data_IF_210908978620
#
_entry.id   IF_210908978620
#
_cell.length_a   1.000
_cell.length_b   1.000
_cell.length_c   1.000
_cell.angle_alpha   90.00
_cell.angle_beta   90.00
_cell.angle_gamma   90.00
#
_symmetry.space_group_name_H-M   'P 1'
#
loop_
_entity.id
_entity.type
_entity.pdbx_description
1 polymer ?
#
# COMPACT_ATOMS: atom_id res chain seq x y z
N UNK A 1 -12.53 -32.38 -4.18
CA UNK A 1 -13.24 -32.68 -5.85
C UNK A 1 -12.36 -31.16 -6.31
N UNK A 2 -11.96 -29.76 -5.30
CA UNK A 2 -11.47 -29.03 -5.85
C UNK A 2 -10.03 -29.18 -6.71
N UNK A 3 -8.90 -30.06 -6.26
CA UNK A 3 -7.59 -30.62 -6.79
C UNK A 3 -8.03 -31.40 -8.31
N UNK A 4 -8.83 -31.95 -8.37
CA UNK A 4 -9.62 -32.66 -9.35
C UNK A 4 -9.83 -31.37 -10.66
N UNK A 5 -10.96 -30.45 -9.75
CA UNK A 5 -11.37 -29.17 -11.19
C UNK A 5 -10.40 -28.17 -11.50
N UNK A 6 -9.08 -28.07 -10.75
CA UNK A 6 -7.52 -27.50 -10.99
C UNK A 6 -7.06 -28.67 -11.82
N UNK A 7 -7.15 -29.49 -12.03
CA UNK A 7 -6.16 -30.25 -12.68
C UNK A 7 -6.69 -30.71 -14.13
N UNK A 8 -8.21 -30.02 -14.06
CA UNK A 8 -9.00 -31.09 -15.17
C UNK A 8 -8.46 -29.42 -16.07
N UNK A 9 -8.78 -28.06 -15.63
CA UNK A 9 -8.35 -26.40 -15.91
C UNK A 9 -7.06 -26.48 -16.37
N UNK A 10 -5.97 -27.15 -15.46
CA UNK A 10 -4.70 -27.06 -16.43
C UNK A 10 -4.87 -27.66 -17.73
N UNK A 11 -5.49 -29.08 -17.88
CA UNK A 11 -5.24 -30.04 -18.97
C UNK A 11 -6.11 -28.93 -20.10
N UNK A 12 -7.05 -28.67 -20.04
CA UNK A 12 -8.00 -27.21 -20.97
C UNK A 12 -7.21 -26.42 -21.01
N UNK A 13 -5.75 -26.18 -20.54
CA UNK A 13 -4.71 -25.21 -21.18
C UNK A 13 -5.11 -23.87 -20.60
N UNK A 14 -6.11 -23.80 -19.56
CA UNK A 14 -6.56 -22.38 -18.65
C UNK A 14 -5.32 -21.52 -18.11
N UNK A 15 -4.51 -22.82 -17.64
CA UNK A 15 -2.78 -22.02 -17.02
C UNK A 15 -2.51 -21.51 -17.93
N UNK A 16 -2.27 -21.29 -19.59
CA UNK A 16 -1.69 -20.65 -20.25
C UNK A 16 -2.58 -19.58 -20.82
N UNK A 17 -3.61 -19.55 -20.65
CA UNK A 17 -4.48 -18.51 -20.73
C UNK A 17 -4.28 -17.43 -19.67
N UNK A 18 -3.92 -18.09 -18.88
CA UNK A 18 -4.08 -17.10 -16.95
C UNK A 18 -2.52 -16.60 -17.35
N UNK A 19 -1.76 -17.19 -17.74
CA UNK A 19 -0.19 -16.50 -17.85
C UNK A 19 -0.34 -15.66 -18.85
N UNK A 20 -0.63 -15.60 -20.54
CA UNK A 20 -0.66 -14.60 -21.46
C UNK A 20 -1.72 -13.43 -20.74
N UNK A 21 -2.29 -13.42 -19.87
CA UNK A 21 -3.14 -12.43 -18.89
C UNK A 21 -1.79 -12.08 -18.81
N UNK A 22 -1.30 -12.01 -17.39
CA UNK A 22 -0.24 -11.80 -16.59
C UNK A 22 0.42 -11.30 -17.50
N UNK A 23 1.17 -12.02 -18.75
CA UNK A 23 2.11 -11.52 -19.58
C UNK A 23 1.54 -10.10 -20.46
N UNK A 24 0.20 -9.89 -20.73
CA UNK A 24 -0.28 -8.54 -21.18
C UNK A 24 -0.13 -7.44 -20.20
N UNK A 25 -0.34 -7.67 -18.57
CA UNK A 25 -0.08 -6.48 -17.28
C UNK A 25 1.50 -6.47 -17.45
N UNK A 26 2.53 -6.99 -16.96
CA UNK A 26 3.99 -7.05 -16.65
C UNK A 26 4.93 -6.95 -17.13
N UNK A 27 4.33 -7.87 -18.83
CA UNK A 27 6.06 -7.48 -19.11
C UNK A 27 6.29 -6.25 -19.83
N UNK A 28 7.49 -5.98 -19.10
CA UNK A 28 8.47 -4.68 -19.20
C UNK A 28 8.12 -3.90 -17.86
N UNK A 29 7.06 -4.35 -17.20
CA UNK A 29 6.61 -3.31 -15.46
C UNK A 29 7.96 -3.80 -14.82
N UNK A 30 9.09 -2.38 -14.65
CA UNK A 30 10.36 -2.71 -13.80
C UNK A 30 9.80 -1.92 -12.48
N UNK A 31 8.38 -1.87 -11.82
CA UNK A 31 7.76 -1.09 -10.19
C UNK A 31 8.21 -1.79 -9.17
N UNK A 32 8.91 -1.01 -8.67
CA UNK A 32 9.30 -1.59 -6.98
C UNK A 32 8.56 -0.44 -6.24
N UNK A 33 7.38 -1.13 -5.07
CA UNK A 33 6.36 -0.05 -4.35
C UNK A 33 6.70 -0.28 -3.14
N UNK A 34 7.69 -0.93 -2.86
CA UNK A 34 8.24 -0.84 -1.21
C UNK A 34 8.60 0.06 -1.01
N UNK A 35 8.01 0.93 -0.17
CA UNK A 35 8.48 2.10 0.51
C UNK A 35 10.49 1.94 1.25
N UNK A 36 11.00 2.57 0.80
CA UNK A 36 12.71 2.77 1.57
C UNK A 36 12.60 2.28 2.88
N UNK A 37 12.99 1.59 3.59
CA UNK A 37 13.65 1.43 4.72
C UNK A 37 14.05 2.26 5.81
N UNK A 38 13.67 2.72 6.55
CA UNK A 38 14.55 3.78 7.85
C UNK A 38 15.02 3.38 8.69
N UNK A 39 15.11 1.92 8.27
CA UNK A 39 15.84 1.40 9.68
C UNK A 39 17.11 0.37 9.12
N UNK A 40 17.89 -0.35 9.57
CA UNK A 40 18.76 -1.34 8.85
C UNK A 40 19.22 -2.26 10.31
N UNK A 41 18.59 -2.24 11.29
CA UNK A 41 18.64 -3.21 12.36
C UNK A 41 19.04 -4.84 12.11
N UNK A 42 20.03 -5.65 12.70
CA UNK A 42 20.16 -6.79 12.78
C UNK A 42 18.61 -7.91 12.93
N UNK A 43 18.09 -7.24 13.75
CA UNK A 43 17.46 -8.36 14.51
C UNK A 43 15.94 -7.68 13.90
N UNK A 44 15.36 -9.03 13.09
CA UNK A 44 13.89 -8.96 12.80
C UNK A 44 12.86 -9.23 13.68
N UNK A 45 12.14 -8.50 14.66
CA UNK A 45 10.86 -8.42 15.41
C UNK A 45 9.47 -7.77 14.50
N UNK A 46 8.70 -8.44 14.60
CA UNK A 46 7.32 -7.62 14.24
C UNK A 46 7.16 -6.44 15.43
N UNK A 47 6.79 -5.27 13.99
CA UNK A 47 6.19 -4.19 14.79
C UNK A 47 4.46 -4.42 14.14
N UNK A 48 3.33 -4.12 14.75
CA UNK A 48 1.66 -3.73 15.11
C UNK A 48 1.86 -2.29 15.38
N UNK A 49 0.76 -1.87 14.65
CA UNK A 49 -0.22 -0.31 14.61
C UNK A 49 -1.43 -0.91 14.38
N UNK A 50 -2.37 -0.51 15.02
CA UNK A 50 -3.48 -0.19 14.40
C UNK A 50 -4.43 1.24 14.90
N UNK A 51 -4.91 1.70 13.91
CA UNK A 51 -5.65 2.79 14.03
C UNK A 51 -7.03 2.48 13.35
N UNK A 52 -8.10 3.69 14.61
CA UNK A 52 -9.69 3.47 13.97
C UNK A 52 -9.23 4.73 13.31
N UNK A 53 -10.13 4.44 11.90
CA UNK A 53 -10.23 5.52 10.83
C UNK A 53 -11.60 6.71 11.27
N UNK A 54 -11.36 7.79 11.09
CA UNK A 54 -12.43 9.30 11.30
C UNK A 54 -12.97 9.13 10.61
N UNK A 55 -13.05 8.46 9.18
CA UNK A 55 -13.90 8.27 7.70
C UNK A 55 -14.75 7.05 8.17
N UNK A 56 -16.57 8.11 8.20
CA UNK A 56 -17.63 6.73 8.24
C UNK A 56 -17.99 6.09 7.51
N UNK A 57 -18.14 4.73 7.51
CA UNK A 57 -19.07 3.71 6.90
C UNK A 57 -20.11 4.78 5.96
N UNK A 58 -20.49 5.53 6.04
CA UNK A 58 -21.90 6.13 5.05
C UNK A 58 -21.00 6.89 4.57
N UNK A 59 -19.90 7.72 4.45
CA UNK A 59 -19.36 8.15 3.69
C UNK A 59 -19.09 7.24 2.49
N UNK A 60 -18.01 6.41 3.27
CA UNK A 60 -17.60 5.36 2.39
C UNK A 60 -18.44 4.48 1.03
N UNK A 61 -19.47 3.88 1.89
CA UNK A 61 -20.22 3.82 0.92
C UNK A 61 -20.92 4.70 -0.22
N UNK A 62 -21.37 5.54 0.08
CA UNK A 62 -21.96 6.83 -0.63
C UNK A 62 -20.92 6.95 -1.89
N UNK A 63 -19.40 6.84 -1.59
CA UNK A 63 -18.72 7.06 -2.54
C UNK A 63 -18.41 6.16 -3.45
N UNK A 64 -18.70 4.92 -2.65
CA UNK A 64 -18.63 3.53 -3.91
C UNK A 64 -19.83 3.66 -4.57
N UNK A 65 -21.00 3.81 -4.11
CA UNK A 65 -21.74 4.23 -4.69
C UNK A 65 -21.80 5.23 -6.06
N UNK A 66 -21.49 6.17 -5.89
CA UNK A 66 -21.20 6.92 -6.63
C UNK A 66 -20.03 6.61 -7.64
N UNK A 67 -19.14 6.10 -7.33
CA UNK A 67 -18.11 5.49 -8.21
C UNK A 67 -18.42 3.89 -9.25
N UNK A 68 -19.45 3.10 -8.37
CA UNK A 68 -20.44 2.06 -8.89
C UNK A 68 -18.63 1.05 -8.87
N UNK A 69 -18.44 0.82 -7.79
CA UNK A 69 -17.34 0.00 -6.95
C UNK A 69 -17.25 -0.58 -5.48
N UNK A 70 -16.56 -1.16 -5.25
CA UNK A 70 -16.66 -1.97 -3.69
C UNK A 70 -16.04 -1.21 -3.03
N UNK A 71 -16.31 -1.36 -1.56
CA UNK A 71 -15.35 -0.61 -0.46
C UNK A 71 -13.93 -1.39 -0.39
N UNK A 72 -13.75 -2.42 -1.20
CA UNK A 72 -12.18 -3.12 -1.58
C UNK A 72 -11.93 -3.03 -2.44
N UNK A 73 -11.84 -2.12 -3.74
CA UNK A 73 -11.80 -1.62 -4.31
C UNK A 73 -11.21 -0.04 -4.32
N UNK A 74 -12.16 0.64 -3.35
CA UNK A 74 -11.68 2.07 -2.71
C UNK A 74 -10.83 1.95 -2.01
N UNK A 75 -10.48 0.95 -1.05
CA UNK A 75 -9.53 0.99 -0.43
C UNK A 75 -8.20 0.30 -0.87
N UNK A 76 -8.16 -0.03 -1.68
CA UNK A 76 -7.15 -1.09 -2.77
C UNK A 76 -6.33 -0.18 -3.54
N UNK A 77 -7.50 0.78 -4.65
CA UNK A 77 -7.05 2.06 -5.31
C UNK A 77 -6.50 2.96 -4.67
N UNK A 78 -7.05 3.26 -3.19
CA UNK A 78 -6.31 4.35 -2.61
C UNK A 78 -5.13 3.85 -2.31
N UNK A 79 -4.23 2.71 -1.28
CA UNK A 79 -3.35 2.61 -1.67
C UNK A 79 -2.49 2.72 -2.08
N UNK A 80 -2.94 2.14 -3.91
CA UNK A 80 -2.16 2.44 -5.15
C UNK A 80 -1.81 3.58 -5.00
N UNK A 81 -2.21 4.04 -5.13
CA UNK A 81 -2.28 6.14 -5.03
C UNK A 81 -1.03 6.50 -3.74
N UNK A 82 -1.65 6.05 -2.86
CA UNK A 82 -0.50 5.81 -1.61
C UNK A 82 0.77 5.65 -1.73
N UNK A 83 0.81 4.35 -2.28
CA UNK A 83 2.06 3.98 -2.61
C UNK A 83 3.10 4.47 -3.89
N UNK A 84 2.23 5.32 -4.76
CA UNK A 84 2.93 5.90 -5.69
C UNK A 84 3.77 7.29 -5.40
N UNK A 85 3.48 8.06 -4.21
CA UNK A 85 3.99 8.89 -3.61
C UNK A 85 5.29 8.32 -2.93
N UNK A 86 5.24 7.47 -2.10
CA UNK A 86 6.26 6.51 -1.37
C UNK A 86 7.40 6.38 -2.04
N UNK A 87 6.58 5.58 -3.32
CA UNK A 87 7.98 4.95 -3.88
C UNK A 87 8.56 6.50 -4.91
N UNK A 88 7.81 7.52 -5.08
CA UNK A 88 8.38 8.80 -6.35
C UNK A 88 7.97 7.83 -7.54
N UNK A 89 7.03 7.16 -8.00
CA UNK A 89 6.82 6.77 -9.35
C UNK A 89 4.96 7.23 -9.43
N UNK A 90 5.04 7.21 -10.94
CA UNK A 90 3.33 6.72 -11.30
C UNK A 90 2.80 5.69 -11.19
N UNK A 91 3.22 4.64 -11.00
CA UNK A 91 2.68 3.15 -11.08
C UNK A 91 3.02 2.61 -9.65
N UNK A 92 2.57 2.17 -9.08
CA UNK A 92 2.56 0.67 -8.12
C UNK A 92 2.05 -0.58 -8.43
N UNK A 93 3.17 -1.44 -7.52
CA UNK A 93 2.41 -3.13 -7.64
C UNK A 93 2.73 -4.03 -6.29
N UNK A 94 2.01 -4.09 -5.80
CA UNK A 94 1.89 -4.95 -4.53
C UNK A 94 0.90 -6.25 -4.37
N UNK A 95 0.96 -6.84 -3.38
CA UNK A 95 -0.11 -8.48 -3.29
C UNK A 95 -1.28 -7.53 -2.28
N UNK A 96 -2.37 -8.67 -2.65
CA UNK A 96 -3.37 -8.50 -2.43
C UNK A 96 -3.81 -10.17 -2.27
N UNK A 97 -4.51 -10.11 -0.83
CA UNK A 97 -5.39 -11.20 -0.54
C UNK A 97 -6.94 -11.76 -1.22
N UNK A 98 -7.13 -12.80 -1.66
CA UNK A 98 -7.92 -13.08 -2.21
C UNK A 98 -8.56 -14.80 -1.48
N UNK A 99 -9.82 -14.48 -0.80
CA UNK A 99 -10.47 -15.82 -0.15
C UNK A 99 -10.51 -17.05 -1.10
N UNK A 100 -10.46 -17.09 -2.40
CA UNK A 100 -10.26 -18.24 -3.73
C UNK A 100 -11.66 -19.08 -3.64
N UNK A 101 -12.99 -18.17 -2.98
CA UNK A 101 -14.10 -18.77 -2.87
C UNK A 101 -15.21 -18.33 -4.10
N UNK A 102 -14.71 -17.60 -5.31
CA UNK A 102 -15.54 -17.65 -6.40
C UNK A 102 -16.56 -18.67 -7.30
N UNK A 103 -16.61 -19.91 -6.74
CA UNK A 103 -17.45 -21.06 -6.88
C UNK A 103 -18.26 -21.34 -5.66
N UNK A 104 -19.54 -21.34 -6.27
CA UNK A 104 -20.40 -21.46 -5.06
C UNK A 104 -20.39 -23.13 -4.38
N UNK A 105 -19.85 -23.85 -5.35
CA UNK A 105 -19.58 -25.38 -4.81
C UNK A 105 -18.66 -25.19 -3.54
N UNK A 106 -17.40 -24.67 -4.22
CA UNK A 106 -16.36 -24.28 -2.46
C UNK A 106 -16.88 -23.44 -1.11
N UNK A 107 -18.24 -22.94 -1.24
CA UNK A 107 -18.46 -21.65 -0.32
C UNK A 107 -18.74 -22.23 1.30
N UNK A 108 -19.22 -23.63 1.21
CA UNK A 108 -19.27 -24.66 1.96
C UNK A 108 -17.89 -25.74 2.63
N UNK A 109 -16.49 -25.83 1.75
CA UNK A 109 -15.71 -26.61 1.83
C UNK A 109 -14.37 -25.95 3.40
N UNK A 110 -14.39 -26.94 3.44
CA UNK A 110 -13.41 -26.83 4.64
C UNK A 110 -11.89 -26.76 4.06
N UNK A 111 -11.31 -26.02 3.59
CA UNK A 111 -9.53 -26.10 3.34
C UNK A 111 -9.29 -24.61 3.40
N UNK A 112 -7.89 -24.52 2.74
CA UNK A 112 -7.34 -23.05 2.26
C UNK A 112 -7.43 -22.90 0.60
N UNK A 113 -8.22 -21.87 0.42
CA UNK A 113 -8.43 -21.50 -0.62
C UNK A 113 -7.98 -20.22 -0.95
N UNK A 114 -7.42 -19.52 -0.15
CA UNK A 114 -6.95 -18.22 0.14
C UNK A 114 -5.78 -18.30 -0.94
N UNK A 115 -6.08 -17.42 -1.87
CA UNK A 115 -5.08 -16.62 -2.46
C UNK A 115 -4.31 -15.58 -2.33
N UNK A 116 -2.87 -15.11 -2.84
CA UNK A 116 -2.29 -13.80 -3.51
C UNK A 116 -2.41 -13.65 -4.61
N UNK A 117 -3.15 -12.37 -4.90
CA UNK A 117 -3.08 -11.83 -6.48
C UNK A 117 -1.89 -10.84 -6.72
N UNK A 118 -1.06 -10.52 -7.57
CA UNK A 118 -0.56 -9.06 -7.68
C UNK A 118 -1.48 -7.98 -8.28
N UNK A 119 -1.17 -6.78 -7.61
CA UNK A 119 -2.33 -5.25 -7.90
C UNK A 119 -1.27 -4.64 -8.56
N UNK A 120 -1.64 -4.43 -9.55
CA UNK A 120 -1.00 -3.21 -10.79
C UNK A 120 -1.65 -2.06 -10.82
N UNK A 121 -1.45 -0.52 -10.18
CA UNK A 121 -2.01 0.30 -10.26
C UNK A 121 -1.51 1.45 -11.55
N UNK A 122 -1.97 2.10 -12.83
CA UNK A 122 -1.42 2.88 -13.23
C UNK A 122 -2.20 4.32 -12.40
N UNK A 123 -1.20 4.77 -12.02
CA UNK A 123 -2.03 5.89 -11.40
C UNK A 123 -1.59 7.37 -11.92
N UNK A 124 -2.19 7.48 -13.29
CA UNK A 124 -2.25 8.71 -14.26
C UNK A 124 -2.23 10.21 -13.14
N UNK A 125 -1.95 11.11 -13.79
CA UNK A 125 -1.84 12.35 -12.34
C UNK A 125 -3.19 13.41 -13.26
N UNK A 126 -3.15 12.65 -14.39
CA UNK A 126 -4.81 13.16 -15.21
C UNK A 126 -5.53 12.43 -15.04
N UNK A 127 -5.57 11.00 -15.30
CA UNK A 127 -6.84 10.27 -14.93
C UNK A 127 -8.20 10.79 -13.91
N UNK A 128 -9.85 10.60 -13.93
CA UNK A 128 -10.47 10.86 -13.07
C UNK A 128 -10.20 9.69 -12.05
N UNK A 129 -10.28 9.82 -10.69
CA UNK A 129 -10.75 8.74 -9.86
C UNK A 129 -11.33 7.63 -10.26
N UNK A 130 -12.88 7.98 -10.91
CA UNK A 130 -13.48 7.18 -11.33
C UNK A 130 -12.97 6.36 -12.52
N UNK A 131 -12.13 6.68 -13.51
CA UNK A 131 -11.64 5.90 -14.48
C UNK A 131 -10.78 5.11 -13.69
N UNK A 132 -9.95 5.70 -13.02
CA UNK A 132 -8.91 4.92 -12.53
C UNK A 132 -9.18 3.60 -11.33
N UNK A 133 -10.71 3.58 -10.50
CA UNK A 133 -11.33 2.61 -9.76
C UNK A 133 -12.18 2.13 -10.79
N UNK A 134 -12.61 2.11 -12.16
CA UNK A 134 -13.16 1.24 -12.99
C UNK A 134 -11.72 0.33 -13.43
N UNK A 135 -10.45 0.72 -13.98
CA UNK A 135 -9.96 0.03 -14.78
C UNK A 135 -9.48 -0.79 -13.77
N UNK A 136 -9.01 -0.64 -12.16
CA UNK A 136 -8.95 -1.66 -11.49
C UNK A 136 -8.90 -2.52 -10.65
N UNK A 137 -10.65 -2.27 -11.07
CA UNK A 137 -12.11 -2.97 -10.31
C UNK A 137 -11.95 -4.13 -11.79
N UNK A 138 -11.97 -3.61 -12.97
CA UNK A 138 -11.59 -4.51 -13.98
C UNK A 138 -10.16 -6.03 -14.34
N UNK A 139 -9.20 -4.73 -13.32
CA UNK A 139 -8.05 -5.80 -13.40
C UNK A 139 -8.01 -6.79 -12.11
N UNK A 140 -8.98 -6.65 -11.01
CA UNK A 140 -8.86 -7.50 -10.17
C UNK A 140 -9.99 -8.78 -10.34
N UNK A 141 -10.77 -8.18 -11.09
CA UNK A 141 -12.10 -9.13 -11.62
C UNK A 141 -11.10 -10.44 -12.60
N UNK A 142 -10.78 -9.98 -13.34
CA UNK A 142 -9.51 -10.01 -14.50
C UNK A 142 -8.72 -11.22 -13.55
N UNK A 143 -8.09 -10.63 -12.70
CA UNK A 143 -6.84 -11.64 -11.44
C UNK A 143 -7.40 -12.69 -10.95
N UNK A 144 -8.65 -12.35 -10.66
CA UNK A 144 -9.32 -13.65 -9.88
C UNK A 144 -10.19 -14.82 -10.35
N UNK A 145 -10.33 -14.52 -12.02
CA UNK A 145 -10.73 -14.93 -13.19
C UNK A 145 -9.69 -16.27 -13.77
N UNK A 146 -8.06 -15.27 -13.09
CA UNK A 146 -7.03 -16.37 -14.08
C UNK A 146 -5.98 -16.86 -12.66
N UNK A 147 -6.50 -16.76 -11.81
CA UNK A 147 -6.40 -17.36 -10.20
C UNK A 147 -5.75 -18.65 -10.64
N UNK A 148 -5.46 -19.57 -11.32
CA UNK A 148 -4.78 -21.28 -11.94
C UNK A 148 -3.00 -20.73 -12.01
N UNK A 149 -3.13 -19.43 -12.50
CA UNK A 149 -1.44 -18.98 -12.41
C UNK A 149 -1.14 -18.74 -10.90
N UNK A 150 -0.42 -19.49 -10.68
CA UNK A 150 -0.02 -18.89 -8.86
C UNK A 150 0.89 -17.87 -9.15
N UNK A 151 0.81 -17.20 -7.50
CA UNK A 151 1.22 -15.86 -7.57
C UNK A 151 2.92 -16.27 -7.80
N UNK A 152 3.26 -17.88 -6.91
CA UNK A 152 4.54 -17.91 -7.28
C UNK A 152 5.26 -18.35 -8.62
N UNK A 153 4.16 -18.24 -9.32
CA UNK A 153 4.85 -18.53 -11.08
C UNK A 153 4.73 -16.87 -11.47
N UNK A 154 3.98 -15.98 -10.95
CA UNK A 154 4.00 -14.48 -11.79
C UNK A 154 4.94 -13.97 -10.85
N UNK A 155 5.04 -14.42 -9.32
CA UNK A 155 6.75 -13.53 -8.45
C UNK A 155 8.17 -14.79 -9.66
N UNK A 156 8.24 -15.89 -9.50
CA UNK A 156 9.14 -16.47 -10.78
C UNK A 156 9.68 -15.49 -12.01
N UNK A 157 8.53 -15.44 -12.53
CA UNK A 157 8.55 -14.96 -14.13
C UNK A 157 8.88 -13.60 -14.44
N UNK A 158 8.38 -12.54 -13.66
CA UNK A 158 8.11 -11.20 -13.42
C UNK A 158 8.91 -10.45 -12.87
N UNK A 159 9.89 -11.01 -11.41
CA UNK A 159 10.11 -10.67 -10.72
C UNK A 159 9.73 -9.85 -9.33
N UNK A 160 8.41 -10.50 -9.48
CA UNK A 160 7.44 -9.55 -8.25
C UNK A 160 8.36 -10.33 -6.91
N UNK A 161 7.87 -9.70 -5.71
CA UNK A 161 8.12 -10.18 -4.80
C UNK A 161 6.54 -9.73 -3.57
N UNK A 162 6.43 -10.53 -2.92
CA UNK A 162 6.29 -10.49 -1.48
C UNK A 162 5.59 -9.56 -0.71
N UNK A 163 6.70 -8.37 -0.49
CA UNK A 163 6.99 -7.54 0.54
C UNK A 163 6.34 -6.43 1.11
N UNK A 164 5.16 -6.20 -0.31
CA UNK A 164 4.43 -5.05 0.38
C UNK A 164 2.89 -5.96 0.12
N UNK A 165 2.54 -6.06 1.06
CA UNK A 165 1.32 -6.30 0.85
C UNK A 165 -0.25 -5.32 1.16
N UNK A 166 -1.65 -5.19 0.79
CA UNK A 166 -2.38 -4.57 1.23
C UNK A 166 -3.58 -5.64 1.25
N UNK A 167 -4.35 -5.80 2.40
CA UNK A 167 -5.59 -6.51 2.60
C UNK A 167 -6.65 -5.59 2.86
N UNK A 168 -7.67 -6.06 2.20
CA UNK A 168 -9.38 -5.47 2.82
C UNK A 168 -10.21 -6.80 3.46
N UNK A 169 -10.61 -6.50 4.62
CA UNK A 169 -11.22 -7.45 5.66
C UNK A 169 -12.63 -6.85 5.60
N UNK A 170 -13.54 -7.39 4.93
CA UNK A 170 -15.10 -7.11 5.45
C UNK A 170 -15.56 -7.44 6.84
N UNK A 171 -16.77 -6.59 7.12
CA UNK A 171 -17.02 -7.39 8.45
C UNK A 171 -17.01 -8.84 8.88
N UNK A 172 -15.76 -9.21 9.47
CA UNK A 172 -15.62 -10.21 10.02
C UNK A 172 -16.49 -10.28 12.08
N UNK A 173 -17.15 -11.39 11.98
CA UNK A 173 -17.64 -11.48 13.45
C UNK A 173 -17.03 -11.98 14.00
N UNK A 174 -16.47 -11.48 15.31
CA UNK A 174 -15.37 -11.92 16.43
C UNK A 174 -16.58 -13.15 17.33
N UNK A 175 -17.56 -13.36 17.12
CA UNK A 175 -18.36 -14.05 17.81
C UNK A 175 -19.20 -15.16 16.98
N UNK A 176 -18.73 -16.65 17.44
CA UNK A 176 -19.26 -17.46 16.80
C UNK A 176 -19.87 -18.27 17.77
N UNK A 177 -21.23 -18.33 17.40
CA UNK A 177 -22.42 -19.55 18.26
C UNK A 177 -21.57 -20.52 18.28
N UNK A 178 -21.50 -21.59 19.52
CA UNK A 178 -21.12 -22.64 19.49
C UNK A 178 -21.92 -23.44 20.44
N UNK A 179 -23.03 -24.24 20.43
CA UNK A 179 -24.09 -24.44 20.31
C UNK A 179 -25.07 -23.22 21.73
N UNK A 180 -24.99 -23.13 22.47
CA UNK A 180 -25.32 -22.50 23.93
C UNK A 180 -24.50 -21.19 24.36
N UNK A 181 -23.32 -21.59 24.02
CA UNK A 181 -22.54 -20.55 24.32
C UNK A 181 -21.80 -19.82 22.73
N UNK A 182 -20.92 -19.03 23.12
CA UNK A 182 -20.47 -18.09 22.02
C UNK A 182 -18.77 -18.00 22.21
N UNK A 183 -17.93 -18.33 21.16
CA UNK A 183 -16.47 -18.46 21.02
C UNK A 183 -16.53 -16.98 20.46
N UNK A 184 -14.77 -16.47 20.96
CA UNK A 184 -14.29 -15.61 20.57
C UNK A 184 -13.48 -15.71 20.52
N UNK A 185 -12.80 -15.01 18.76
CA UNK A 185 -11.87 -14.98 18.35
C UNK A 185 -10.61 -14.25 19.04
N UNK A 186 -9.37 -14.93 19.03
CA UNK A 186 -7.95 -14.16 19.24
C UNK A 186 -7.28 -14.42 18.40
N UNK A 187 -6.32 -13.73 18.11
CA UNK A 187 -5.56 -13.00 17.25
C UNK A 187 -4.09 -13.83 18.22
N UNK A 188 -3.56 -14.46 17.71
CA UNK A 188 -2.37 -15.25 18.33
C UNK A 188 -1.21 -14.31 17.27
N UNK A 189 -0.44 -13.81 17.64
CA UNK A 189 0.74 -12.83 17.27
C UNK A 189 1.87 -13.67 17.09
N UNK A 190 2.58 -13.29 16.36
CA UNK A 190 3.56 -14.40 15.97
C UNK A 190 4.61 -13.45 16.78
N UNK A 191 5.91 -14.22 16.49
CA UNK A 191 7.31 -13.17 17.00
C UNK A 191 7.46 -12.21 15.84
N UNK A 192 7.27 -12.76 14.64
CA UNK A 192 8.45 -12.28 13.70
C UNK A 192 6.96 -11.81 12.41
N UNK A 193 7.33 -10.64 11.59
CA UNK A 193 6.74 -10.91 10.38
C UNK A 193 6.93 -11.37 9.30
N UNK A 194 6.21 -12.06 8.55
CA UNK A 194 6.28 -12.52 7.27
C UNK A 194 6.76 -11.81 5.94
N UNK A 195 6.35 -10.83 6.31
CA UNK A 195 6.22 -9.53 5.33
C UNK A 195 7.16 -8.13 5.28
N UNK A 196 7.84 -7.27 5.01
CA UNK A 196 8.53 -6.26 5.71
C UNK A 196 7.47 -5.68 5.58
N UNK A 197 6.09 -5.32 5.28
CA UNK A 197 5.31 -4.52 5.40
C UNK A 197 3.69 -4.99 4.52
N UNK A 198 2.99 -5.25 5.77
CA UNK A 198 1.10 -5.67 5.50
C UNK A 198 0.68 -4.38 6.02
N UNK A 199 -0.42 -3.69 5.49
CA UNK A 199 -1.29 -2.80 5.82
C UNK A 199 -2.71 -3.34 5.14
N UNK A 200 -3.64 -3.16 6.50
CA UNK A 200 -4.65 -4.22 6.16
C UNK A 200 -6.13 -2.94 6.82
N UNK A 201 -7.46 -2.91 6.15
CA UNK A 201 -8.52 -2.32 6.50
C UNK A 201 -9.26 -3.23 7.04
N UNK A 202 -9.54 -2.78 7.96
CA UNK A 202 -10.78 -4.03 8.93
C UNK A 202 -11.92 -2.88 9.00
N UNK A 203 -13.19 -3.81 8.58
CA UNK A 203 -14.21 -3.29 8.66
C UNK A 203 -15.00 -4.05 9.81
N UNK A 204 -15.29 -3.26 11.08
CA UNK A 204 -15.67 -3.56 12.26
C UNK A 204 -16.42 -2.89 13.42
N UNK A 205 -17.95 -3.06 13.31
CA UNK A 205 -19.22 -2.84 14.06
C UNK A 205 -19.16 -0.96 13.18
N UNK A 206 -19.11 -0.99 11.84
CA UNK A 206 -19.63 -0.02 11.37
C UNK A 206 -18.53 0.92 11.26
N UNK A 207 -17.36 0.62 11.13
CA UNK A 207 -16.18 1.43 11.23
C UNK A 207 -15.41 0.86 10.56
N UNK A 208 -14.00 1.82 9.93
CA UNK A 208 -12.85 0.88 9.31
C UNK A 208 -11.82 1.11 10.48
N UNK A 209 -10.53 0.27 10.65
CA UNK A 209 -9.45 0.05 11.26
C UNK A 209 -8.49 -0.41 10.48
N UNK A 210 -7.68 0.51 10.60
CA UNK A 210 -6.02 0.46 9.95
C UNK A 210 -5.33 -0.52 10.44
N UNK A 211 -4.57 -1.23 10.02
CA UNK A 211 -3.69 -1.89 10.57
C UNK A 211 -2.35 -2.06 10.03
N UNK A 212 -1.37 -2.08 10.51
CA UNK A 212 0.24 -2.37 10.24
C UNK A 212 0.84 -3.49 10.90
N UNK A 213 1.19 -4.58 10.23
CA UNK A 213 1.95 -5.36 10.45
C UNK A 213 3.24 -5.31 9.56
N UNK A 214 4.73 -5.07 10.32
CA UNK A 214 5.80 -5.02 9.45
C UNK A 214 7.22 -5.36 10.30
N UNK A 215 8.05 -5.12 9.66
CA UNK A 215 9.46 -5.80 10.39
C UNK A 215 9.92 -4.73 10.65
N UNK A 216 10.35 -4.87 12.14
CA UNK A 216 11.09 -3.70 13.30
C UNK A 216 12.30 -3.29 12.71
N UNK A 217 12.86 -3.89 11.80
CA UNK A 217 14.81 -3.98 11.24
C UNK A 217 14.26 -3.06 10.52
N UNK A 218 13.68 -3.13 9.71
CA UNK A 218 13.00 -2.51 8.65
C UNK A 218 12.47 -0.91 8.75
N UNK A 219 11.63 -0.66 9.40
CA UNK A 219 10.60 0.63 9.34
C UNK A 219 10.61 0.56 11.38
N UNK A 220 10.81 2.25 11.61
CA UNK A 220 10.57 2.26 13.02
C UNK A 220 8.90 2.83 12.77
N UNK A 221 8.35 2.54 13.77
CA UNK A 221 7.22 2.73 14.71
C UNK A 221 6.76 4.48 13.65
N UNK A 222 7.04 5.03 13.99
CA UNK A 222 7.06 6.55 13.35
C UNK A 222 6.89 6.83 12.43
N UNK A 223 7.29 5.88 11.33
CA UNK A 223 7.62 6.07 10.03
C UNK A 223 5.81 5.20 9.60
N UNK A 224 6.11 4.17 10.40
CA UNK A 224 4.59 2.89 9.74
C UNK A 224 3.53 3.86 10.25
N UNK A 225 3.58 4.60 11.60
CA UNK A 225 2.18 5.31 11.86
C UNK A 225 2.40 6.46 10.42
N UNK A 226 3.32 7.06 10.19
CA UNK A 226 2.83 8.38 9.34
C UNK A 226 2.36 7.57 7.61
N UNK A 227 2.66 5.98 7.51
CA UNK A 227 1.66 6.01 6.12
C UNK A 227 0.46 5.83 6.56
N UNK A 228 0.27 5.37 7.77
CA UNK A 228 -1.23 4.99 8.24
C UNK A 228 -2.19 6.35 8.56
N UNK A 229 -1.66 7.66 8.60
CA UNK A 229 -1.81 9.03 8.95
C UNK A 229 -1.85 9.18 7.50
N UNK A 230 -1.10 9.43 6.54
CA UNK A 230 -1.14 9.86 5.07
C UNK A 230 -2.00 9.02 4.28
N UNK A 231 -2.43 7.61 4.68
CA UNK A 231 -3.52 6.85 4.49
C UNK A 231 -4.83 7.31 4.61
N UNK A 232 -5.44 7.99 5.83
CA UNK A 232 -6.14 8.74 5.89
C UNK A 232 -6.43 9.93 5.41
N UNK A 233 -5.20 10.91 5.48
CA UNK A 233 -5.48 12.08 4.71
C UNK A 233 -5.49 11.91 3.40
N UNK A 234 -5.42 10.72 2.52
CA UNK A 234 -5.40 10.43 1.02
C UNK A 234 -6.93 10.17 0.77
N UNK A 235 -7.49 9.38 1.75
CA UNK A 235 -9.33 8.89 1.95
C UNK A 235 -10.19 10.50 2.20
N UNK A 236 -9.49 11.19 2.87
CA UNK A 236 -10.09 12.69 2.84
C UNK A 236 -10.13 13.14 1.69
N UNK A 237 -8.66 13.54 1.22
CA UNK A 237 -8.39 14.03 -0.31
C UNK A 237 -9.66 13.35 -1.12
N UNK A 238 -9.09 12.04 -1.22
CA UNK A 238 -9.61 11.17 -2.27
C UNK A 238 -11.47 11.75 -2.31
N UNK A 239 -11.97 11.70 -1.27
CA UNK A 239 -13.44 12.15 -1.67
C UNK A 239 -14.15 13.28 -1.69
N UNK A 240 -13.21 14.10 -2.37
CA UNK A 240 -13.16 15.66 -2.42
C UNK A 240 -12.65 16.07 -4.08
N UNK A 241 -11.91 14.93 -4.40
CA UNK A 241 -11.05 15.30 -5.44
C UNK A 241 -11.29 14.24 -6.88
N UNK A 242 -11.51 15.31 -7.85
CA UNK A 242 -11.96 14.42 -9.32
C UNK A 242 -10.79 13.79 -9.82
N UNK A 243 -9.40 14.28 -9.53
CA UNK A 243 -8.39 13.79 -10.12
C UNK A 243 -7.49 13.04 -9.95
N UNK A 244 -6.69 12.17 -9.84
CA UNK A 244 -5.66 11.63 -9.24
C UNK A 244 -4.62 12.47 -8.69
N UNK A 245 -4.25 13.42 -9.55
CA UNK A 245 -3.15 14.53 -8.90
C UNK A 245 -3.66 15.50 -7.54
N UNK A 246 -5.00 15.10 -7.74
CA UNK A 246 -5.24 16.26 -6.66
C UNK A 246 -5.54 15.67 -5.20
N UNK A 247 -5.37 14.40 -5.35
CA UNK A 247 -5.30 13.39 -3.72
C UNK A 247 -3.68 13.95 -3.18
N UNK A 248 -4.13 14.01 -2.20
CA UNK A 248 -2.81 14.87 -0.86
C UNK A 248 -3.43 13.63 -0.39
N UNK A 249 -1.62 12.93 0.24
CA UNK A 249 -1.21 12.23 1.88
C UNK A 249 -1.24 13.06 2.82
N UNK A 250 -0.87 14.43 2.66
CA UNK A 250 0.05 15.26 3.88
C UNK A 250 -1.29 15.60 4.52
N UNK A 251 -0.80 14.54 5.88
CA UNK A 251 -1.62 15.09 7.36
C UNK A 251 -1.77 16.08 7.42
N UNK A 252 -1.99 16.85 8.60
CA UNK A 252 -2.16 18.06 9.00
C UNK A 252 -0.59 18.22 9.91
N UNK A 253 0.13 16.98 10.38
CA UNK A 253 0.94 17.43 11.42
C UNK A 253 2.24 17.35 10.16
N UNK A 254 2.30 16.58 8.94
CA UNK A 254 3.25 16.69 8.21
C UNK A 254 3.25 17.52 7.02
N UNK A 255 2.28 18.37 7.26
CA UNK A 255 2.12 19.63 6.21
C UNK A 255 2.94 20.79 7.18
N UNK A 256 2.70 20.94 8.84
CA UNK A 256 2.97 21.77 9.61
C UNK A 256 4.88 21.72 9.80
N UNK A 257 5.14 20.33 9.59
CA UNK A 257 6.47 20.08 9.94
C UNK A 257 7.01 20.30 8.54
N UNK A 258 6.54 20.35 7.28
CA UNK A 258 7.34 21.25 5.95
C UNK A 258 6.94 22.65 5.72
N UNK A 259 6.13 23.01 6.44
CA UNK A 259 6.42 24.61 6.44
C UNK A 259 7.27 24.78 7.51
N UNK A 260 7.69 24.29 8.38
CA UNK A 260 8.59 24.36 9.79
C UNK A 260 9.92 24.11 9.04
N UNK A 261 10.04 23.52 7.99
CA UNK A 261 11.22 23.21 7.34
C UNK A 261 11.52 24.18 6.04
N UNK A 262 10.54 24.57 5.49
CA UNK A 262 10.44 25.90 4.48
C UNK A 262 10.84 27.16 4.91
N UNK A 263 10.79 27.51 6.49
CA UNK A 263 10.70 28.40 7.40
C UNK A 263 12.08 29.34 6.98
N UNK A 264 12.67 28.85 5.79
CA UNK A 264 14.48 29.18 5.70
C UNK A 264 14.80 30.74 5.56
N UNK A 265 13.65 31.35 5.60
CA UNK A 265 14.27 32.69 5.17
C UNK A 265 15.09 33.58 6.27
N UNK A 266 16.19 33.96 5.77
CA UNK A 266 16.76 35.05 6.38
C UNK A 266 17.37 36.40 5.60
N UNK A 267 17.63 37.07 6.10
CA UNK A 267 17.79 38.72 6.02
C UNK A 267 19.61 38.36 5.92
N UNK A 268 19.99 38.70 4.87
CA UNK A 268 21.42 38.81 4.27
C UNK A 268 21.25 40.26 3.35
N UNK A 269 22.58 41.00 3.80
CA UNK A 269 23.13 42.08 3.02
C UNK A 269 23.59 41.65 1.48
N UNK A 270 22.17 42.36 0.61
CA UNK A 270 22.51 42.25 -0.72
C UNK A 270 23.68 43.35 -1.52
N UNK A 271 24.05 44.16 -0.67
CA UNK A 271 25.30 44.37 -1.18
C UNK A 271 26.57 43.99 -1.44
N UNK A 272 26.38 42.58 -0.60
CA UNK A 272 27.92 42.15 -0.68
C UNK A 272 27.68 41.17 -1.62
N UNK A 273 28.98 40.43 -1.99
CA UNK A 273 28.95 39.32 -3.25
C UNK A 273 29.80 37.90 -2.54
N UNK A 274 29.58 36.89 -2.60
CA UNK A 274 30.22 35.50 -2.31
C UNK A 274 31.35 36.20 -1.83
N UNK A 275 32.64 36.97 -2.50
CA UNK A 275 33.77 37.44 -3.05
C UNK A 275 33.94 37.89 -1.42
N UNK A 276 32.81 38.82 -1.53
CA UNK A 276 33.51 39.90 -0.23
C UNK A 276 32.92 39.57 0.82
N UNK A 277 32.10 38.33 1.62
CA UNK A 277 32.07 37.32 2.43
C UNK A 277 32.86 36.67 2.74
N UNK A 278 33.52 36.02 1.69
CA UNK A 278 34.71 35.21 2.08
C UNK A 278 35.76 35.97 2.24
N UNK A 279 36.26 36.90 1.89
CA UNK A 279 37.44 38.24 1.97
C UNK A 279 37.22 38.76 3.22
N UNK A 280 35.96 39.30 3.88
CA UNK A 280 35.41 39.64 5.00
C UNK A 280 35.94 38.11 6.28
N UNK A 281 36.09 36.77 6.00
CA UNK A 281 35.75 35.84 6.68
C UNK A 281 37.50 35.67 6.83
N UNK A 282 38.40 36.06 5.93
CA UNK A 282 40.34 35.59 5.68
C UNK A 282 40.28 36.73 6.48
N UNK A 283 39.74 37.48 6.89
CA UNK A 283 40.37 38.69 7.75
C UNK A 283 40.14 38.03 9.11
N UNK A 284 39.05 37.39 9.51
CA UNK A 284 38.43 37.48 10.72
C UNK A 284 39.14 36.12 11.15
N UNK A 285 39.16 34.74 10.05
CA UNK A 285 40.01 33.63 10.25
C UNK A 285 41.24 33.24 9.35
N UNK A 286 42.18 33.90 8.61
CA UNK A 286 42.81 34.01 8.31
C UNK A 286 43.96 32.56 7.96
N UNK A 287 44.09 32.16 8.97
CA UNK A 287 44.48 30.38 9.18
C UNK A 287 43.31 28.84 9.30
N UNK A 288 42.60 29.93 8.96
CA UNK A 288 41.71 28.10 9.09
C UNK A 288 41.47 27.75 7.56
N UNK A 289 41.48 26.48 7.45
CA UNK A 289 40.85 26.06 6.10
C UNK A 289 39.85 26.07 5.62
N UNK A 290 39.54 26.72 4.57
CA UNK A 290 38.37 27.31 3.43
C UNK A 290 38.03 26.41 2.51
N UNK A 291 38.53 25.04 2.02
CA UNK A 291 38.65 24.00 1.38
C UNK A 291 39.17 22.90 1.62
N UNK A 292 38.00 22.08 1.23
CA UNK A 292 39.24 20.41 1.74
C UNK A 292 38.61 19.59 0.38
N UNK A 293 39.04 19.36 -0.40
CA UNK A 293 38.75 19.04 -1.59
C UNK A 293 39.68 17.24 -2.04
N UNK A 294 39.24 15.72 -1.84
CA UNK A 294 39.60 14.65 -1.48
C UNK A 294 40.93 14.60 -0.86
N UNK A 295 41.18 14.00 0.10
CA UNK A 295 41.82 12.98 1.40
C UNK A 295 41.91 11.47 0.85
#
# INVERSE_FOLDING_TARGET
DAALDEEQQMKEGKYKKAEKYYDSIFEGVETESLPLPDRNDEIPERGYLSKEMDTRESVVLSACEKLGVTPNILFTGLFGVLMTRYSNSEDSLFATIYNGRNDSRLENTVCMLVKTLPVYCSCDPKATIQTYMTELSEQLLSSMANDIFPFSDICAKYGFSSDLVFAYQAELSDDYPIGDTIARGHDLSPDMSKMPLLIQVREYDHKYVLTAEYRSDKYSEEFVKGILDAYEAAMDSMLKAKYISEISILSGNAADKIAEFNHTAHEYDRSQTISDMFDEMVEIIPDHTAVVFKD
#
